data_IF_391916821376
#
_entry.id   IF_391916821376
#
_cell.length_a   1.000
_cell.length_b   1.000
_cell.length_c   1.000
_cell.angle_alpha   90.00
_cell.angle_beta   90.00
_cell.angle_gamma   90.00
#
_symmetry.space_group_name_H-M   'P 1'
#
loop_
_entity.id
_entity.type
_entity.pdbx_description
1 polymer ?
#
# COMPACT_ATOMS: atom_id res chain seq x y z
N UNK A 1 -23.59 -31.16 76.96
CA UNK A 1 -22.30 -30.89 77.11
C UNK A 1 -21.77 -30.40 75.06
N UNK A 2 -21.56 -29.04 75.39
CA UNK A 2 -20.90 -28.25 74.71
C UNK A 2 -20.17 -28.21 73.66
N UNK A 3 -19.63 -29.24 72.81
CA UNK A 3 -17.83 -28.76 72.41
C UNK A 3 -17.30 -27.40 71.92
N UNK A 4 -16.60 -26.95 72.45
CA UNK A 4 -16.10 -25.26 71.76
C UNK A 4 -15.56 -25.31 70.14
N UNK A 5 -16.27 -24.77 69.44
CA UNK A 5 -15.75 -24.07 68.20
C UNK A 5 -14.08 -23.78 68.07
N UNK A 6 -13.59 -24.32 67.11
CA UNK A 6 -12.09 -23.54 67.00
C UNK A 6 -11.74 -22.02 66.03
N UNK A 7 -10.99 -21.18 66.94
CA UNK A 7 -10.40 -19.96 66.53
C UNK A 7 -10.81 -19.31 65.19
N UNK A 8 -11.32 -18.73 64.92
CA UNK A 8 -11.51 -17.63 63.68
C UNK A 8 -10.31 -17.21 63.24
N UNK A 9 -9.82 -17.94 62.22
CA UNK A 9 -8.22 -17.06 61.25
C UNK A 9 -8.69 -15.97 61.07
N UNK A 10 -8.33 -14.66 61.26
CA UNK A 10 -8.77 -13.69 60.51
C UNK A 10 -7.69 -13.29 59.84
N UNK A 11 -7.61 -13.63 58.43
CA UNK A 11 -6.55 -13.25 57.25
C UNK A 11 -6.85 -11.78 56.54
N UNK A 12 -6.40 -11.10 57.21
CA UNK A 12 -6.02 -9.99 56.33
C UNK A 12 -5.84 -9.98 54.86
N UNK A 13 -6.46 -10.07 53.67
CA UNK A 13 -5.88 -9.66 52.65
C UNK A 13 -5.81 -8.51 52.02
N UNK A 14 -4.58 -8.21 52.71
CA UNK A 14 -4.11 -6.89 52.06
C UNK A 14 -4.23 -6.97 50.02
N UNK A 15 -5.63 -6.51 49.23
CA UNK A 15 -5.15 -6.03 47.91
C UNK A 15 -4.16 -4.96 47.53
N UNK A 16 -3.20 -5.22 46.87
CA UNK A 16 -1.85 -4.93 46.42
C UNK A 16 -2.76 -4.19 45.39
N UNK A 17 -3.24 -2.89 45.56
CA UNK A 17 -4.05 -2.52 43.95
C UNK A 17 -2.57 -1.39 43.26
N UNK A 18 -1.95 -2.69 42.79
CA UNK A 18 -1.15 -2.03 41.67
C UNK A 18 -1.92 -1.61 40.50
N UNK A 19 -2.12 -0.10 40.76
CA UNK A 19 -2.54 1.05 39.67
C UNK A 19 -1.11 0.80 38.85
N UNK A 20 -0.85 -0.24 38.12
CA UNK A 20 -0.01 -0.25 36.84
C UNK A 20 -0.67 1.10 35.60
N UNK A 21 0.18 1.92 35.72
CA UNK A 21 0.04 3.23 34.69
C UNK A 21 0.20 2.25 33.15
N UNK A 22 -1.00 1.87 32.82
CA UNK A 22 -0.80 1.81 31.29
C UNK A 22 0.31 3.29 30.44
N UNK A 23 1.51 3.32 30.54
CA UNK A 23 1.73 3.97 29.86
C UNK A 23 1.61 3.51 28.08
N UNK A 24 0.63 4.52 27.96
CA UNK A 24 0.70 4.33 26.16
C UNK A 24 1.76 3.87 25.50
N UNK A 25 2.33 2.77 25.30
CA UNK A 25 3.09 2.89 24.63
C UNK A 25 3.45 3.34 23.36
N UNK A 26 3.88 4.10 22.57
CA UNK A 26 3.95 5.09 21.31
C UNK A 26 3.94 4.22 20.50
N UNK A 27 3.02 3.88 19.60
CA UNK A 27 3.03 2.62 18.18
C UNK A 27 4.28 3.81 17.40
N UNK A 28 5.29 3.27 17.43
CA UNK A 28 6.16 3.73 16.91
C UNK A 28 5.84 3.84 15.11
N UNK A 29 5.57 5.12 14.76
CA UNK A 29 5.42 5.84 13.47
C UNK A 29 6.31 5.14 13.07
N UNK A 30 5.75 4.26 11.62
CA UNK A 30 6.35 2.94 10.86
C UNK A 30 7.00 3.58 9.68
N UNK A 31 8.26 3.22 9.70
CA UNK A 31 9.37 4.36 8.37
C UNK A 31 8.52 4.52 7.20
N UNK A 32 8.87 6.08 6.28
CA UNK A 32 8.16 5.79 5.40
C UNK A 32 9.23 6.59 4.21
N UNK A 33 9.05 6.90 3.06
CA UNK A 33 10.11 6.79 1.77
C UNK A 33 10.91 6.29 1.27
N UNK A 34 11.58 6.53 0.65
CA UNK A 34 12.89 5.83 0.11
C UNK A 34 13.84 4.81 0.66
N UNK A 35 13.49 3.88 0.33
CA UNK A 35 15.32 2.55 0.58
C UNK A 35 14.30 1.72 2.41
N UNK A 36 12.87 2.41 2.21
CA UNK A 36 12.47 1.62 3.62
C UNK A 36 12.29 0.16 3.14
N UNK A 37 12.99 -0.54 4.88
CA UNK A 37 12.77 -1.87 4.08
C UNK A 37 11.32 -1.97 5.01
N UNK A 38 11.25 -3.67 4.12
CA UNK A 38 9.63 -4.44 4.77
C UNK A 38 9.77 -4.65 6.27
N UNK A 39 8.74 -4.86 7.07
CA UNK A 39 9.10 -4.85 8.72
C UNK A 39 8.92 -6.70 8.60
N UNK A 40 9.44 -6.80 9.67
CA UNK A 40 9.20 -7.87 10.33
C UNK A 40 7.78 -8.70 9.90
N UNK A 41 7.50 -9.88 8.93
CA UNK A 41 6.29 -10.54 8.85
C UNK A 41 5.47 -9.71 7.20
N UNK A 42 6.10 -8.60 7.14
CA UNK A 42 5.53 -8.14 5.60
C UNK A 42 5.58 -9.30 4.74
N UNK A 43 4.42 -9.50 4.33
CA UNK A 43 4.95 -9.61 2.44
C UNK A 43 5.46 -8.94 1.47
N UNK A 44 6.66 -9.25 1.04
CA UNK A 44 7.68 -8.97 -0.04
C UNK A 44 7.22 -9.24 -1.52
N UNK A 45 6.64 -8.21 -1.87
CA UNK A 45 6.24 -8.60 -3.37
C UNK A 45 7.23 -8.39 -4.35
N UNK A 46 8.16 -7.96 -4.23
CA UNK A 46 9.03 -7.68 -5.27
C UNK A 46 10.80 -7.47 -4.15
N UNK A 47 11.74 -8.50 -5.10
CA UNK A 47 12.36 -8.82 -4.14
C UNK A 47 14.02 -7.73 -4.85
N UNK A 48 13.43 -7.93 -6.80
CA UNK A 48 14.51 -7.68 -7.60
C UNK A 48 14.65 -9.18 -8.61
N UNK A 49 13.82 -10.04 -8.26
CA UNK A 49 13.93 -11.68 -8.51
C UNK A 49 12.87 -12.18 -9.75
N UNK A 50 13.43 -12.43 -11.17
CA UNK A 50 12.03 -12.92 -11.72
C UNK A 50 11.45 -14.23 -10.82
N UNK A 51 12.41 -15.28 -10.64
CA UNK A 51 11.47 -16.07 -9.49
C UNK A 51 10.36 -15.39 -8.58
N UNK A 52 10.59 -14.01 -8.20
CA UNK A 52 9.72 -13.61 -7.12
C UNK A 52 8.33 -12.64 -8.07
N UNK A 53 8.83 -12.18 -9.11
CA UNK A 53 7.75 -11.29 -10.04
C UNK A 53 6.81 -12.67 -10.49
N UNK A 54 7.61 -14.09 -10.93
CA UNK A 54 6.41 -15.04 -11.14
C UNK A 54 5.71 -16.21 -10.15
N UNK A 55 6.14 -15.96 -9.13
CA UNK A 55 5.73 -16.34 -7.96
C UNK A 55 3.92 -15.76 -7.16
N UNK A 56 4.37 -14.41 -7.26
CA UNK A 56 3.55 -13.88 -6.96
C UNK A 56 2.82 -12.55 -7.97
N UNK A 57 3.14 -12.51 -8.75
CA UNK A 57 2.37 -12.37 -9.94
C UNK A 57 1.78 -12.62 -10.45
N UNK A 58 0.45 -12.08 -11.67
CA UNK A 58 0.08 -12.20 -12.64
C UNK A 58 -0.58 -11.10 -13.77
N UNK A 59 -0.90 -11.51 -15.00
CA UNK A 59 -1.77 -10.64 -15.64
C UNK A 59 -2.86 -10.07 -15.43
N UNK A 60 -3.20 -8.96 -14.66
CA UNK A 60 -4.88 -8.96 -14.73
C UNK A 60 -5.85 -9.24 -15.83
N UNK A 61 -6.42 -9.91 -15.54
CA UNK A 61 -7.99 -10.70 -17.02
C UNK A 61 -8.89 -9.64 -16.45
N UNK A 62 -8.08 -7.96 -17.30
CA UNK A 62 -9.18 -7.08 -17.83
C UNK A 62 -10.27 -7.78 -19.46
N UNK A 63 -11.08 -6.69 -19.75
CA UNK A 63 -11.52 -7.21 -20.83
C UNK A 63 -10.80 -6.85 -21.92
N UNK A 64 -9.80 -6.10 -22.16
CA UNK A 64 -8.21 -5.71 -22.22
C UNK A 64 -7.63 -6.39 -22.77
N UNK A 65 -7.13 -7.75 -22.11
CA UNK A 65 -6.01 -8.09 -21.92
C UNK A 65 -5.44 -8.63 -23.41
N UNK A 66 -4.49 -8.68 -24.18
CA UNK A 66 -3.86 -9.67 -25.08
C UNK A 66 -2.46 -10.75 -24.41
N UNK A 67 -2.16 -9.74 -23.77
CA UNK A 67 -1.10 -11.16 -23.12
C UNK A 67 -1.20 -12.27 -22.80
N UNK A 68 -0.25 -13.37 -22.79
CA UNK A 68 0.04 -14.57 -22.15
C UNK A 68 1.27 -14.11 -21.38
N UNK A 69 1.21 -15.34 -20.01
CA UNK A 69 2.03 -16.00 -19.47
C UNK A 69 3.36 -16.41 -20.45
N UNK A 70 4.06 -16.58 -19.91
CA UNK A 70 5.19 -15.52 -18.50
C UNK A 70 4.87 -13.54 -18.76
N UNK A 71 4.91 -13.20 -17.77
CA UNK A 71 4.90 -11.88 -17.88
C UNK A 71 6.15 -11.18 -18.46
N UNK A 72 5.66 -10.00 -18.97
CA UNK A 72 6.99 -10.10 -20.49
C UNK A 72 7.82 -8.64 -19.49
N UNK A 73 7.00 -8.10 -18.35
CA UNK A 73 7.62 -6.59 -17.64
C UNK A 73 9.22 -7.33 -17.24
N UNK A 74 10.32 -6.39 -18.12
CA UNK A 74 11.31 -7.32 -17.40
C UNK A 74 12.30 -7.21 -16.23
N UNK A 75 12.98 -7.79 -15.89
CA UNK A 75 13.82 -7.53 -14.73
C UNK A 75 15.44 -6.98 -15.41
N UNK A 76 15.51 -5.78 -14.90
CA UNK A 76 16.78 -4.69 -15.75
C UNK A 76 17.71 -4.47 -14.16
N UNK A 77 18.86 -4.28 -14.44
CA UNK A 77 19.54 -3.25 -13.87
C UNK A 77 18.91 -2.48 -13.23
N UNK A 78 19.10 -2.00 -12.07
CA UNK A 78 18.45 -0.18 -11.24
C UNK A 78 19.42 0.74 -12.25
N UNK A 79 18.66 1.69 -12.63
CA UNK A 79 19.53 2.54 -13.37
C UNK A 79 19.57 3.69 -12.29
N UNK A 80 19.93 3.57 -11.17
CA UNK A 80 20.60 5.11 -9.94
C UNK A 80 20.81 3.64 -8.85
N UNK A 81 21.01 2.43 -9.15
CA UNK A 81 21.75 1.60 -7.59
C UNK A 81 21.96 0.09 -8.20
N UNK A 82 22.63 -0.64 -7.27
CA UNK A 82 23.28 -1.89 -7.37
C UNK A 82 22.22 -2.85 -7.83
N UNK A 83 20.81 -2.88 -7.30
CA UNK A 83 20.02 -3.85 -7.66
C UNK A 83 19.22 -3.98 -9.00
N UNK A 84 18.30 -5.04 -8.87
CA UNK A 84 17.48 -5.51 -10.15
C UNK A 84 16.12 -4.91 -10.20
N UNK A 85 15.60 -3.98 -11.03
CA UNK A 85 14.05 -3.54 -10.40
C UNK A 85 13.12 -4.09 -11.70
N UNK A 86 11.82 -4.14 -11.57
CA UNK A 86 11.17 -4.12 -12.83
C UNK A 86 10.10 -3.48 -13.77
N UNK A 87 10.78 -3.41 -15.20
CA UNK A 87 10.38 -2.58 -16.47
C UNK A 87 8.94 -3.08 -16.51
N UNK A 88 7.80 -1.79 -16.19
CA UNK A 88 6.75 -2.23 -16.46
C UNK A 88 6.32 -1.75 -18.22
N UNK A 89 6.95 -2.08 -19.26
CA UNK A 89 6.97 -1.45 -20.41
C UNK A 89 6.63 -2.81 -20.98
N UNK A 90 5.33 -3.48 -21.08
CA UNK A 90 5.20 -4.87 -21.78
C UNK A 90 5.28 -4.42 -23.65
N UNK A 91 6.14 -5.43 -24.27
CA UNK A 91 6.10 -5.53 -25.63
C UNK A 91 4.95 -6.12 -26.64
N UNK A 92 4.15 -6.53 -25.53
CA UNK A 92 2.74 -7.47 -25.92
C UNK A 92 2.01 -6.00 -26.29
N UNK A 93 1.54 -4.74 -25.50
CA UNK A 93 1.12 -3.67 -25.83
C UNK A 93 1.48 -2.79 -26.31
N UNK A 94 2.68 -2.98 -27.70
CA UNK A 94 3.27 -1.94 -28.66
C UNK A 94 2.00 -1.31 -29.18
N UNK A 95 2.12 -0.33 -29.90
CA UNK A 95 1.20 0.04 -30.79
C UNK A 95 -0.21 0.62 -30.15
N UNK A 96 -0.16 0.62 -29.37
CA UNK A 96 -0.65 2.13 -27.76
C UNK A 96 -2.38 1.91 -27.96
N UNK A 97 -2.85 0.71 -28.27
CA UNK A 97 -4.14 0.40 -28.40
C UNK A 97 -4.54 0.20 -26.84
N UNK A 98 -3.91 -0.37 -25.71
CA UNK A 98 -4.20 -0.65 -24.70
C UNK A 98 -3.27 -0.35 -23.04
N UNK A 99 -2.16 0.64 -23.94
CA UNK A 99 -1.26 0.79 -22.47
C UNK A 99 -0.22 -0.70 -22.61
N UNK A 100 1.01 -0.22 -21.26
CA UNK A 100 1.31 -1.78 -20.89
C UNK A 100 0.57 -2.95 -20.05
N UNK A 101 0.64 -4.02 -20.51
CA UNK A 101 -0.34 -5.25 -19.99
C UNK A 101 -0.03 -4.85 -18.46
N UNK A 102 -1.48 -4.98 -17.82
CA UNK A 102 -1.49 -4.47 -16.04
C UNK A 102 -1.31 -6.16 -15.55
N UNK A 103 -0.23 -6.14 -14.66
CA UNK A 103 0.03 -7.49 -13.60
C UNK A 103 -1.28 -6.94 -12.19
N UNK A 104 -1.23 -8.04 -11.90
CA UNK A 104 -1.62 -8.06 -10.81
C UNK A 104 -0.76 -9.39 -9.58
N UNK A 105 -1.15 -9.07 -8.28
CA UNK A 105 -0.68 -9.87 -7.09
C UNK A 105 -1.92 -11.05 -7.26
N UNK A 106 -1.20 -12.19 -7.49
CA UNK A 106 -2.13 -13.49 -6.75
C UNK A 106 -2.96 -13.38 -5.65
N UNK A 107 -2.26 -12.94 -4.89
CA UNK A 107 -2.50 -12.81 -3.25
C UNK A 107 -3.74 -11.56 -3.45
N UNK A 108 -5.10 -11.49 -3.08
CA UNK A 108 -5.66 -10.64 -2.92
C UNK A 108 -5.45 -10.03 -1.18
N UNK A 109 -5.86 -8.54 -1.15
CA UNK A 109 -5.75 -8.33 0.11
C UNK A 109 -7.00 -7.64 0.60
N UNK A 110 -7.31 -7.18 1.54
CA UNK A 110 -8.55 -6.30 2.21
C UNK A 110 -7.92 -5.03 2.43
N UNK A 111 -7.61 -5.09 3.51
CA UNK A 111 -7.04 -3.58 4.27
C UNK A 111 -5.77 -4.11 4.59
N UNK A 112 -4.80 -3.19 4.23
CA UNK A 112 -3.80 -3.61 4.30
C UNK A 112 -2.48 -1.72 4.15
N UNK A 113 -1.45 -2.13 4.97
CA UNK A 113 -0.20 -0.96 4.19
C UNK A 113 0.84 -1.64 3.37
N UNK A 114 1.04 -0.54 2.16
CA UNK A 114 1.54 -0.61 1.02
C UNK A 114 2.63 0.08 1.45
N UNK A 115 4.29 -0.51 0.83
CA UNK A 115 5.17 0.43 0.46
C UNK A 115 5.84 -0.26 -0.97
N UNK A 116 5.53 0.81 -1.91
CA UNK A 116 6.01 0.82 -3.69
C UNK A 116 7.37 2.30 -3.82
N UNK A 117 8.16 1.71 -4.52
CA UNK A 117 8.82 2.50 -4.88
C UNK A 117 9.02 2.55 -6.51
N UNK A 118 9.18 3.78 -7.09
CA UNK A 118 9.00 3.53 -8.55
C UNK A 118 10.27 4.46 -8.77
N UNK A 119 10.46 4.61 -10.52
CA UNK A 119 11.21 5.45 -11.55
C UNK A 119 10.50 5.79 -12.79
N UNK A 120 10.36 7.01 -12.63
CA UNK A 120 9.96 7.62 -14.23
C UNK A 120 11.53 7.83 -14.81
N UNK A 121 11.49 6.85 -16.09
CA UNK A 121 12.76 7.19 -16.61
C UNK A 121 12.83 8.42 -17.58
N UNK A 122 11.54 8.64 -18.44
CA UNK A 122 11.65 9.89 -19.09
C UNK A 122 10.27 10.79 -18.81
N UNK A 123 10.24 12.10 -19.45
CA UNK A 123 8.97 12.45 -19.98
C UNK A 123 8.12 12.06 -20.14
N UNK A 124 6.63 12.39 -18.91
CA UNK A 124 5.70 11.74 -19.47
C UNK A 124 5.68 10.41 -19.55
N UNK A 125 6.47 9.67 -18.54
CA UNK A 125 6.32 8.65 -18.44
C UNK A 125 5.20 8.32 -17.41
N UNK A 126 4.06 7.27 -18.25
CA UNK A 126 2.84 7.13 -16.67
C UNK A 126 2.84 5.70 -16.87
N UNK A 127 1.90 5.49 -15.49
CA UNK A 127 1.94 4.35 -15.02
C UNK A 127 0.86 4.32 -13.86
N UNK A 128 0.68 3.19 -13.03
CA UNK A 128 -0.43 3.66 -11.91
C UNK A 128 -0.09 2.82 -10.34
N UNK A 129 -0.74 2.76 -9.76
CA UNK A 129 -0.73 1.73 -8.28
C UNK A 129 -2.18 1.54 -8.05
N UNK A 130 -2.78 0.68 -8.52
CA UNK A 130 -4.55 0.40 -8.21
C UNK A 130 -4.29 -0.79 -6.83
N UNK A 131 -5.29 0.30 -6.00
CA UNK A 131 -5.96 -0.59 -4.70
C UNK A 131 -6.84 -1.51 -5.24
N UNK A 132 -7.09 -2.56 -4.46
CA UNK A 132 -7.84 -3.81 -5.15
C UNK A 132 -8.39 -3.51 -6.74
N UNK A 133 -7.65 -3.65 -7.47
CA UNK A 133 -7.87 -2.93 -9.19
C UNK A 133 -9.18 -1.89 -9.34
N UNK A 134 -9.02 -1.06 -8.66
CA UNK A 134 -10.42 -0.04 -8.48
C UNK A 134 -9.85 1.25 -8.39
N UNK A 135 -8.37 1.62 -7.31
CA UNK A 135 -8.44 2.87 -7.13
C UNK A 135 -7.12 3.32 -7.09
N UNK A 136 -6.79 4.13 -8.57
CA UNK A 136 -5.50 4.15 -9.21
C UNK A 136 -5.00 5.51 -8.21
N UNK A 137 -3.33 5.16 -7.55
CA UNK A 137 -2.55 6.07 -7.58
C UNK A 137 -1.76 6.35 -8.46
N UNK A 138 -2.23 7.52 -9.39
CA UNK A 138 -1.55 7.48 -10.07
C UNK A 138 0.19 7.83 -9.99
N UNK A 139 1.15 7.61 -11.42
CA UNK A 139 2.13 7.60 -11.61
C UNK A 139 2.28 7.83 -13.06
N UNK A 140 2.95 9.47 -12.86
CA UNK A 140 2.58 9.70 -14.36
C UNK A 140 3.65 11.39 -13.45
N UNK A 141 4.90 11.84 -15.08
CA UNK A 141 5.49 13.00 -14.88
C UNK A 141 4.36 13.56 -15.69
N UNK A 142 4.56 15.11 -15.20
CA UNK A 142 4.28 16.66 -15.69
C UNK A 142 2.94 16.89 -16.46
N UNK A 143 2.21 15.77 -14.81
CA UNK A 143 0.41 16.16 -14.98
C UNK A 143 0.22 16.42 -13.31
N UNK A 144 -0.21 17.87 -13.43
CA UNK A 144 -0.74 18.29 -11.60
C UNK A 144 -2.59 18.49 -11.03
N UNK A 145 -2.42 17.75 -12.06
CA UNK A 145 -4.24 18.21 -11.82
C UNK A 145 -4.92 16.63 -11.15
N UNK A 146 -6.42 16.43 -11.10
CA UNK A 146 -6.59 15.43 -10.41
C UNK A 146 -6.47 14.25 -11.06
N UNK A 147 -5.62 13.78 -12.50
CA UNK A 147 -4.79 12.66 -12.89
C UNK A 147 -3.62 12.80 -12.81
N UNK A 148 -3.03 13.58 -12.05
CA UNK A 148 -1.73 13.83 -12.48
C UNK A 148 -0.64 13.10 -10.68
N UNK A 149 0.56 13.02 -10.77
CA UNK A 149 1.18 12.41 -10.33
C UNK A 149 0.78 12.45 -8.47
N UNK A 150 0.53 10.88 -7.64
CA UNK A 150 0.22 10.73 -6.34
C UNK A 150 -1.05 10.81 -6.67
N UNK A 151 -1.92 11.77 -7.63
CA UNK A 151 -3.69 11.69 -7.08
C UNK A 151 -4.18 10.51 -7.37
N UNK A 152 -4.83 10.09 -6.48
CA UNK A 152 -5.90 9.04 -6.18
C UNK A 152 -7.05 9.52 -7.38
N UNK A 153 -7.00 9.17 -8.43
CA UNK A 153 -7.69 9.50 -9.63
C UNK A 153 -9.23 9.78 -9.56
N UNK A 154 -9.56 11.23 -9.76
CA UNK A 154 -10.84 11.04 -9.41
C UNK A 154 -11.65 11.67 -8.05
N UNK A 155 -10.63 11.35 -7.20
CA UNK A 155 -10.51 11.68 -5.93
C UNK A 155 -9.96 13.05 -5.17
N UNK A 156 -8.91 13.26 -5.77
CA UNK A 156 -7.66 14.12 -5.11
C UNK A 156 -7.02 15.05 -6.23
N UNK A 157 -6.64 16.45 -5.54
CA UNK A 157 -5.75 17.01 -6.34
C UNK A 157 -4.17 16.00 -6.41
N UNK A 158 -3.33 16.16 -7.22
CA UNK A 158 -1.90 15.71 -7.35
C UNK A 158 -1.21 16.35 -6.58
N UNK A 159 -0.61 15.61 -5.76
CA UNK A 159 0.54 16.99 -4.63
C UNK A 159 1.78 16.49 -5.44
N UNK A 160 1.68 16.94 -6.56
CA UNK A 160 3.17 17.30 -7.36
C UNK A 160 4.33 17.79 -6.51
N UNK A 161 4.15 18.58 -5.55
CA UNK A 161 5.23 19.26 -5.22
C UNK A 161 6.22 18.24 -4.31
N UNK A 162 5.44 16.69 -3.77
CA UNK A 162 5.88 15.83 -3.67
C UNK A 162 7.37 15.00 -4.60
N UNK A 163 7.05 14.92 -5.44
CA UNK A 163 7.41 14.43 -6.72
C UNK A 163 9.18 14.58 -7.02
N UNK A 164 9.90 13.40 -6.79
CA UNK A 164 11.47 13.82 -6.84
C UNK A 164 11.93 14.76 -8.13
N UNK A 165 11.31 14.22 -9.25
CA UNK A 165 11.02 14.24 -10.53
C UNK A 165 11.64 13.23 -11.49
N UNK A 166 11.78 12.96 -12.69
CA UNK A 166 12.28 12.29 -13.98
C UNK A 166 13.88 11.47 -13.30
N UNK A 167 14.38 10.71 -13.58
CA UNK A 167 15.52 10.28 -13.37
C UNK A 167 15.81 10.02 -11.64
N UNK A 168 14.80 9.32 -10.75
CA UNK A 168 15.14 9.86 -9.80
C UNK A 168 13.78 9.10 -9.14
N UNK A 169 14.07 8.58 -7.80
CA UNK A 169 13.41 7.06 -7.25
C UNK A 169 12.27 8.08 -6.40
N UNK A 170 11.23 7.65 -6.25
CA UNK A 170 10.07 7.76 -5.70
C UNK A 170 9.54 6.85 -4.74
N UNK A 171 8.74 6.82 -3.85
CA UNK A 171 8.10 6.22 -3.05
C UNK A 171 6.94 6.63 -2.29
N UNK A 172 5.94 5.68 -2.49
CA UNK A 172 4.24 5.86 -1.86
C UNK A 172 4.29 5.08 -0.65
N UNK A 173 3.81 5.62 0.36
CA UNK A 173 3.60 4.77 1.56
C UNK A 173 2.12 4.73 1.89
N UNK A 174 1.37 4.15 1.45
CA UNK A 174 -0.09 3.96 1.38
C UNK A 174 -0.67 2.95 3.24
N UNK A 175 -1.74 3.32 3.24
CA UNK A 175 -2.25 2.68 4.27
C UNK A 175 -3.74 2.67 3.51
N UNK A 176 -4.12 1.74 3.05
CA UNK A 176 -5.36 0.94 2.79
C UNK A 176 -6.58 0.54 3.46
N UNK A 177 -8.17 1.40 4.02
CA UNK A 177 -8.80 0.48 4.19
C UNK A 177 -9.84 -0.23 3.01
N UNK A 178 -10.16 -1.19 2.87
CA UNK A 178 -11.50 -1.54 2.30
C UNK A 178 -12.64 -0.85 2.07
N UNK A 179 -13.39 -0.40 1.74
CA UNK A 179 -14.87 -0.27 2.05
C UNK A 179 -15.70 -1.58 2.70
N UNK A 180 -16.75 -0.89 3.76
CA UNK A 180 -17.45 -2.02 4.42
C UNK A 180 -18.93 -2.03 3.22
N UNK A 181 -19.10 -3.27 3.61
CA UNK A 181 -20.35 -3.57 3.11
C UNK A 181 -21.35 -4.43 4.33
N UNK A 182 -22.43 -4.43 4.06
CA UNK A 182 -23.64 -4.86 4.51
C UNK A 182 -24.71 -5.30 3.68
N UNK A 183 -25.26 -6.32 4.05
CA UNK A 183 -26.47 -6.99 2.56
C UNK A 183 -26.21 -6.56 1.39
N UNK A 184 -24.76 -6.43 1.02
CA UNK A 184 -24.57 -6.23 -0.46
C UNK A 184 -24.67 -4.54 -0.62
N UNK A 185 -24.74 -3.60 0.79
CA UNK A 185 -25.66 -2.06 0.69
C UNK A 185 -23.79 -1.78 1.35
N UNK A 186 -23.03 -0.95 0.45
CA UNK A 186 -21.74 -0.28 0.65
C UNK A 186 -22.12 0.52 2.43
N UNK A 187 -21.10 0.25 3.43
CA UNK A 187 -21.66 0.75 4.90
C UNK A 187 -20.72 2.00 5.14
N UNK A 188 -19.42 1.94 4.90
CA UNK A 188 -18.48 2.61 4.75
C UNK A 188 -17.77 2.59 4.16
N UNK A 189 -16.92 3.54 3.31
CA UNK A 189 -16.34 3.89 1.89
C UNK A 189 -15.00 3.24 2.22
N UNK A 190 -14.27 3.39 1.10
CA UNK A 190 -12.71 3.10 1.57
C UNK A 190 -12.22 3.91 1.91
N UNK A 191 -10.74 3.69 2.40
CA UNK A 191 -10.29 4.95 2.70
C UNK A 191 -8.75 5.08 2.68
N UNK A 192 -8.30 6.35 2.07
CA UNK A 192 -6.22 6.01 1.73
C UNK A 192 -6.11 7.22 2.68
N UNK A 193 -4.53 6.72 3.28
CA UNK A 193 -3.66 7.62 3.91
C UNK A 193 -2.50 7.46 2.99
N UNK A 194 -1.64 8.34 2.18
CA UNK A 194 -0.94 8.54 1.85
C UNK A 194 0.59 9.23 2.17
N UNK A 195 1.58 8.88 1.88
CA UNK A 195 2.85 9.51 2.41
C UNK A 195 3.69 9.38 0.59
N UNK A 196 4.12 10.14 0.14
CA UNK A 196 4.82 10.50 -1.05
C UNK A 196 6.36 10.94 -0.96
N UNK A 197 7.35 10.24 -0.81
CA UNK A 197 8.66 10.37 -0.55
C UNK A 197 8.97 11.21 0.98
N UNK A 198 7.94 10.44 2.10
CA UNK A 198 7.77 10.87 3.57
C UNK A 198 7.14 11.55 3.57
N UNK A 199 6.44 12.49 2.77
CA UNK A 199 5.67 14.00 2.82
C UNK A 199 4.09 13.20 3.48
N UNK A 200 3.67 13.55 3.96
CA UNK A 200 1.99 13.35 4.38
C UNK A 200 1.55 13.92 2.80
N UNK A 201 0.73 13.35 2.15
CA UNK A 201 0.29 14.23 0.80
C UNK A 201 -1.64 13.66 1.33
N UNK A 202 -2.10 12.92 1.66
CA UNK A 202 -3.69 12.01 1.71
C UNK A 202 -3.61 12.29 3.66
N UNK A 203 -4.90 12.47 3.66
CA UNK A 203 -5.33 12.01 5.39
C UNK A 203 -6.45 11.04 5.19
N UNK A 204 -6.52 10.10 5.84
CA UNK A 204 -8.02 9.57 6.57
C UNK A 204 -7.98 10.66 7.58
N UNK A 205 -9.68 11.00 7.39
CA UNK A 205 -10.19 12.32 8.91
C UNK A 205 -11.66 12.14 8.01
N UNK A 206 -12.16 13.02 7.04
CA UNK A 206 -13.13 13.66 6.67
C UNK A 206 -13.78 12.49 5.31
N UNK A 207 -12.98 11.34 5.21
CA UNK A 207 -13.63 10.50 3.86
C UNK A 207 -12.55 10.83 2.67
N UNK A 208 -11.55 10.57 2.19
CA UNK A 208 -11.71 10.37 0.49
C UNK A 208 -12.74 9.51 0.35
N UNK A 209 -14.08 9.52 0.28
CA UNK A 209 -14.86 8.66 -0.14
C UNK A 209 -14.84 8.23 -1.37
N UNK A 210 -13.96 7.31 -2.06
CA UNK A 210 -13.58 6.34 -3.04
C UNK A 210 -14.99 6.74 -3.29
N UNK A 211 -15.63 7.43 -4.95
CA UNK A 211 -16.78 7.36 -5.27
C UNK A 211 -16.10 7.18 -6.61
N UNK A 212 -16.70 5.77 -6.99
CA UNK A 212 -16.56 5.75 -7.99
C UNK A 212 -18.19 5.31 -8.52
N UNK A 213 -18.60 5.62 -9.68
CA UNK A 213 -20.26 5.63 -9.64
C UNK A 213 -20.20 4.34 -10.29
#
# INVERSE_FOLDING_TARGET
MKSPLPPSINTTFALLLVIGSLGMIPIAKEPVGIGVKAPKGADVLFDGSRKQLDEKWTYWQGPRLAATLPIKWAIEKDPAGPQTVMNSNDPSAAGGLYGAADIVTKQAFRDFRLHVEFYVSKAGGNSGVYLQNRYEVQVVDGDTTSHGMGAIINETKSPYYAYNGIGKWNAYDIQFRAARFEGGKRTEPAMVSMYFNGKKVHRTGNGIDVFQR
#
